data_IF_919341820514
#
_entry.id   IF_919341820514
#
_cell.length_a   1.000
_cell.length_b   1.000
_cell.length_c   1.000
_cell.angle_alpha   90.00
_cell.angle_beta   90.00
_cell.angle_gamma   90.00
#
_symmetry.space_group_name_H-M   'P 1'
#
loop_
_entity.id
_entity.type
_entity.pdbx_description
1 polymer ?
#
# COMPACT_ATOMS: atom_id res chain seq x y z
N UNK A 1 -39.99 83.23 30.84
CA UNK A 1 -41.36 82.24 30.62
C UNK A 1 -41.45 82.01 28.89
N UNK A 2 -40.94 80.69 28.69
CA UNK A 2 -40.97 80.05 27.45
C UNK A 2 -42.37 79.40 27.08
N UNK A 3 -42.88 79.58 25.69
CA UNK A 3 -44.35 79.17 25.44
C UNK A 3 -44.46 77.77 25.18
N UNK A 4 -45.44 77.30 25.74
CA UNK A 4 -45.75 75.94 25.47
C UNK A 4 -46.46 75.40 23.90
N UNK A 5 -45.94 75.51 23.00
CA UNK A 5 -45.96 74.99 21.51
C UNK A 5 -45.07 74.74 20.72
N UNK A 6 -44.16 74.05 21.21
CA UNK A 6 -43.11 72.85 20.27
C UNK A 6 -42.47 71.91 21.25
N UNK A 7 -43.72 70.98 20.93
CA UNK A 7 -43.22 69.46 21.31
C UNK A 7 -44.44 68.92 21.14
N UNK A 8 -44.47 68.56 19.89
CA UNK A 8 -44.91 67.93 18.71
C UNK A 8 -44.12 67.54 16.82
N UNK A 9 -43.25 67.04 16.98
CA UNK A 9 -42.88 66.40 15.99
C UNK A 9 -41.39 66.03 15.81
N UNK A 10 -41.32 64.68 16.99
CA UNK A 10 -39.96 63.95 16.41
C UNK A 10 -40.21 62.76 16.54
N UNK A 11 -41.42 62.28 16.16
CA UNK A 11 -41.05 60.55 16.38
C UNK A 11 -41.70 59.93 14.87
N UNK A 12 -40.44 60.45 14.64
CA UNK A 12 -40.99 58.93 12.71
C UNK A 12 -39.57 58.85 12.57
N UNK A 13 -38.71 57.82 12.34
CA UNK A 13 -38.11 57.43 11.62
C UNK A 13 -36.88 56.91 12.43
N UNK A 14 -37.04 55.87 13.47
CA UNK A 14 -36.02 54.57 13.64
C UNK A 14 -37.04 53.35 13.26
N UNK A 15 -36.34 53.43 11.45
CA UNK A 15 -36.06 52.15 10.43
C UNK A 15 -34.96 51.53 10.81
N UNK A 16 -35.27 50.21 11.90
CA UNK A 16 -34.23 49.52 11.94
C UNK A 16 -33.97 48.87 10.47
N UNK A 17 -32.17 49.61 10.31
CA UNK A 17 -31.29 48.75 9.39
C UNK A 17 -31.12 47.50 10.16
N UNK A 18 -32.13 46.26 9.57
CA UNK A 18 -31.58 44.96 9.91
C UNK A 18 -30.27 44.61 9.13
N UNK A 19 -29.30 45.02 9.34
CA UNK A 19 -27.94 44.54 8.82
C UNK A 19 -28.46 43.03 8.62
N UNK A 20 -28.17 42.71 7.28
CA UNK A 20 -28.53 41.18 6.79
C UNK A 20 -27.27 40.79 7.68
N UNK A 21 -27.31 39.72 8.73
CA UNK A 21 -26.15 39.28 8.94
C UNK A 21 -25.83 38.24 7.27
N UNK A 22 -24.06 38.51 6.47
CA UNK A 22 -23.94 37.80 5.70
C UNK A 22 -24.05 36.18 5.65
N UNK A 23 -24.67 35.49 5.10
CA UNK A 23 -25.23 34.50 5.26
C UNK A 23 -23.80 33.89 4.47
N UNK A 24 -23.07 32.98 5.76
CA UNK A 24 -22.06 32.24 4.98
C UNK A 24 -22.80 30.94 3.93
N UNK A 25 -22.23 31.38 3.00
CA UNK A 25 -22.50 30.75 2.22
C UNK A 25 -21.19 29.14 3.03
N UNK A 26 -22.37 28.49 2.97
CA UNK A 26 -21.90 26.75 2.92
C UNK A 26 -20.73 26.43 2.16
N UNK A 27 -19.77 25.93 2.67
CA UNK A 27 -18.51 25.39 2.05
C UNK A 27 -18.97 24.31 0.54
N UNK A 28 -18.97 24.70 -0.39
CA UNK A 28 -19.38 23.33 -1.35
C UNK A 28 -17.63 23.06 -1.49
N UNK A 29 -18.14 21.54 -2.16
CA UNK A 29 -16.82 20.84 -1.93
C UNK A 29 -17.33 20.00 -3.56
N UNK A 30 -15.94 18.92 -3.94
CA UNK A 30 -16.37 17.93 -4.94
C UNK A 30 -17.29 16.89 -4.53
N UNK A 31 -16.35 16.43 -3.24
CA UNK A 31 -16.76 15.17 -2.57
C UNK A 31 -16.91 14.90 -1.26
N UNK A 32 -17.67 14.90 -0.36
CA UNK A 32 -17.88 13.95 1.01
C UNK A 32 -18.13 13.08 1.27
N UNK A 33 -17.35 12.59 1.80
CA UNK A 33 -17.35 10.79 2.72
C UNK A 33 -17.68 11.25 4.24
N UNK A 34 -18.84 10.80 4.27
CA UNK A 34 -19.85 11.04 5.44
C UNK A 34 -19.94 10.27 6.29
N UNK A 35 -19.28 10.24 7.64
CA UNK A 35 -20.24 9.59 8.83
C UNK A 35 -19.41 7.98 8.96
N UNK A 36 -18.15 7.96 8.24
CA UNK A 36 -17.02 6.68 8.50
C UNK A 36 -16.48 6.99 9.70
N UNK A 37 -15.92 5.50 9.67
CA UNK A 37 -14.73 5.51 10.60
C UNK A 37 -13.45 5.55 10.35
N UNK A 38 -13.16 6.87 10.41
CA UNK A 38 -11.48 7.21 9.75
C UNK A 38 -10.64 6.79 10.61
N UNK A 39 -9.51 5.92 9.85
CA UNK A 39 -8.27 5.50 10.58
C UNK A 39 -6.99 6.05 9.61
N UNK A 40 -6.01 6.98 9.85
CA UNK A 40 -5.32 7.66 9.54
C UNK A 40 -4.05 7.23 10.39
N UNK A 41 -2.87 6.28 10.57
CA UNK A 41 -1.88 5.64 10.98
C UNK A 41 -1.14 6.68 11.02
N UNK A 42 -0.95 7.59 9.86
CA UNK A 42 -0.04 8.85 10.23
C UNK A 42 -0.22 9.84 11.16
N UNK A 43 -1.21 9.84 11.95
CA UNK A 43 -1.75 11.11 12.61
C UNK A 43 -2.25 10.48 13.91
N UNK A 44 -2.31 9.69 13.78
CA UNK A 44 -2.61 8.19 15.05
C UNK A 44 -4.59 8.68 15.34
N UNK A 45 -5.47 9.13 14.45
CA UNK A 45 -6.51 8.92 14.12
C UNK A 45 -7.60 7.90 13.89
N UNK A 46 -8.33 7.38 14.75
CA UNK A 46 -9.01 6.36 14.76
C UNK A 46 -10.55 6.94 15.40
N UNK A 47 -11.33 7.65 14.78
CA UNK A 47 -12.61 7.75 15.06
C UNK A 47 -13.93 8.01 13.75
N UNK A 48 -15.20 8.51 14.37
CA UNK A 48 -16.02 8.79 13.05
C UNK A 48 -15.90 10.23 12.65
N UNK A 49 -15.41 10.51 11.42
CA UNK A 49 -15.57 11.66 10.92
C UNK A 49 -16.12 12.04 9.49
N UNK A 50 -16.01 13.20 8.89
CA UNK A 50 -16.33 13.81 7.48
C UNK A 50 -15.16 13.71 6.95
N UNK A 51 -14.65 13.20 5.73
CA UNK A 51 -13.48 13.89 5.08
C UNK A 51 -13.80 14.68 4.08
N UNK A 52 -13.70 15.80 3.45
CA UNK A 52 -13.76 16.60 2.66
C UNK A 52 -13.11 17.00 1.36
N UNK A 53 -13.01 17.50 0.14
CA UNK A 53 -12.25 16.72 -0.79
C UNK A 53 -12.33 17.96 -1.90
N UNK A 54 -11.96 18.79 -2.23
CA UNK A 54 -11.48 19.72 -3.60
C UNK A 54 -10.56 19.47 -4.59
N UNK A 55 -11.30 19.31 -5.58
CA UNK A 55 -9.79 19.27 -6.68
C UNK A 55 -9.42 18.02 -6.20
N UNK A 56 -8.24 17.50 -6.20
CA UNK A 56 -7.69 16.65 -6.35
C UNK A 56 -6.94 16.42 -4.84
N UNK A 57 -7.29 17.42 -3.72
CA UNK A 57 -6.84 17.36 -2.38
C UNK A 57 -7.71 17.13 -1.63
N UNK A 58 -7.77 16.82 -0.35
CA UNK A 58 -8.16 16.52 1.00
C UNK A 58 -8.53 18.14 1.70
N UNK A 59 -9.35 18.58 2.05
CA UNK A 59 -9.26 19.70 2.29
C UNK A 59 -9.79 19.94 4.06
N UNK A 60 -10.42 18.94 4.40
CA UNK A 60 -10.44 18.75 6.19
C UNK A 60 -11.34 17.31 6.11
N UNK A 61 -10.75 16.57 7.78
CA UNK A 61 -10.98 15.82 8.56
C UNK A 61 -11.61 16.14 9.44
N UNK A 62 -12.97 16.16 9.50
CA UNK A 62 -13.36 16.57 11.18
C UNK A 62 -14.75 15.83 11.28
N UNK A 63 -15.62 16.06 12.47
CA UNK A 63 -16.77 14.47 13.18
C UNK A 63 -17.50 15.36 11.99
N UNK A 64 -17.87 16.15 12.19
CA UNK A 64 -19.18 16.96 10.69
C UNK A 64 -18.73 18.26 10.14
N UNK A 65 -18.65 18.14 8.79
CA UNK A 65 -18.45 18.61 7.80
C UNK A 65 -19.74 19.22 7.37
N UNK A 66 -19.89 20.52 7.61
CA UNK A 66 -20.66 21.11 6.97
C UNK A 66 -21.23 21.82 5.72
N UNK A 67 -21.94 21.80 4.61
CA UNK A 67 -21.75 21.97 3.42
C UNK A 67 -22.39 21.21 2.69
N UNK A 68 -22.55 21.61 1.13
CA UNK A 68 -23.06 20.55 -0.41
C UNK A 68 -21.95 20.22 -0.58
N UNK A 69 -21.84 18.84 -1.30
CA UNK A 69 -21.04 18.46 -2.50
C UNK A 69 -21.33 18.37 -3.48
N UNK A 70 -20.85 18.26 -4.87
CA UNK A 70 -21.36 17.59 -6.03
C UNK A 70 -21.58 15.88 -5.96
N UNK A 71 -20.42 15.30 -5.01
CA UNK A 71 -20.53 13.63 -4.88
C UNK A 71 -20.57 13.78 -3.27
N UNK A 72 -21.62 12.70 -3.08
CA UNK A 72 -21.34 12.14 -1.56
C UNK A 72 -20.84 11.13 -1.47
N UNK A 73 -20.14 10.23 -0.57
CA UNK A 73 -19.99 8.67 -0.18
C UNK A 73 -20.70 8.76 1.32
N UNK A 74 -22.17 7.83 1.51
CA UNK A 74 -22.11 7.51 2.85
C UNK A 74 -21.10 6.26 3.27
N UNK A 75 -20.45 7.12 4.27
CA UNK A 75 -19.63 6.15 4.64
C UNK A 75 -20.08 5.38 6.27
N UNK A 76 -20.85 5.55 6.52
CA UNK A 76 -21.23 5.24 7.63
C UNK A 76 -21.64 3.65 8.15
N UNK A 77 -20.58 3.29 9.21
CA UNK A 77 -20.84 1.95 9.60
C UNK A 77 -19.18 1.31 8.61
N UNK A 78 -18.77 2.08 8.03
CA UNK A 78 -17.61 1.74 7.16
C UNK A 78 -16.21 2.38 7.51
N UNK A 79 -15.30 1.76 7.33
CA UNK A 79 -13.98 2.05 7.06
C UNK A 79 -13.26 3.32 6.58
N UNK A 80 -13.01 4.14 6.78
CA UNK A 80 -12.40 5.27 5.64
C UNK A 80 -10.93 5.44 5.91
N UNK A 81 -10.06 5.43 5.18
CA UNK A 81 -8.10 5.02 5.12
C UNK A 81 -7.43 5.61 4.19
N UNK A 82 -6.80 6.21 4.40
CA UNK A 82 -6.01 6.69 3.15
C UNK A 82 -5.79 5.60 2.31
N UNK A 83 -5.72 5.98 1.16
CA UNK A 83 -5.39 4.97 0.23
C UNK A 83 -4.65 4.07 -0.14
N UNK A 84 -4.55 2.52 -0.20
CA UNK A 84 -3.86 1.62 -0.32
C UNK A 84 -3.05 1.34 -1.00
N UNK A 85 -1.68 1.28 -0.36
CA UNK A 85 -0.68 0.61 -1.14
C UNK A 85 0.07 -0.62 -1.01
N UNK A 86 0.16 -1.03 -2.35
CA UNK A 86 0.70 -2.17 -2.63
C UNK A 86 2.15 -2.62 -3.04
N UNK A 87 2.74 -2.25 -2.08
CA UNK A 87 4.18 -2.72 -2.57
C UNK A 87 5.09 -4.00 -3.22
N UNK A 88 3.83 -4.33 -3.44
CA UNK A 88 4.47 -6.27 -4.54
C UNK A 88 3.37 -6.31 -5.00
N UNK A 89 3.41 -5.93 -6.21
CA UNK A 89 2.55 -6.29 -7.26
C UNK A 89 3.17 -7.44 -8.50
N UNK A 90 2.40 -7.69 -9.27
CA UNK A 90 3.24 -8.38 -10.71
C UNK A 90 2.15 -7.40 -11.86
N UNK A 91 1.11 -5.92 -11.47
CA UNK A 91 0.39 -5.44 -11.87
C UNK A 91 1.01 -5.06 -13.44
N UNK A 92 2.13 -4.61 -13.72
CA UNK A 92 3.05 -3.92 -14.82
C UNK A 92 2.85 -5.14 -16.29
N UNK A 93 2.44 -6.33 -16.23
CA UNK A 93 1.94 -7.30 -17.20
C UNK A 93 0.97 -7.15 -17.92
N UNK A 94 0.05 -6.41 -17.68
CA UNK A 94 -1.24 -6.06 -18.37
C UNK A 94 -2.03 -4.76 -17.91
N UNK A 95 -2.07 -4.35 -18.97
CA UNK A 95 -2.81 -3.37 -19.66
C UNK A 95 -3.88 -2.95 -18.54
N UNK A 96 -4.86 -3.74 -18.18
CA UNK A 96 -6.14 -3.72 -17.30
C UNK A 96 -5.97 -3.98 -15.68
N UNK A 97 -4.61 -4.28 -15.27
CA UNK A 97 -4.44 -4.38 -14.47
C UNK A 97 -4.41 -3.25 -13.26
N UNK A 98 -3.69 -2.10 -13.77
CA UNK A 98 -3.86 -0.74 -12.77
C UNK A 98 -5.63 -0.70 -12.73
N UNK A 99 -6.43 -0.51 -13.41
CA UNK A 99 -7.89 -0.61 -12.62
C UNK A 99 -8.50 -1.56 -12.09
N UNK A 100 -7.88 -2.59 -12.65
CA UNK A 100 -8.72 -3.74 -11.29
C UNK A 100 -8.14 -3.39 -10.32
N UNK A 101 -6.43 -3.25 -9.79
CA UNK A 101 -6.52 -3.31 -8.58
C UNK A 101 -6.99 -2.00 -7.68
N UNK A 102 -7.32 -0.95 -8.45
CA UNK A 102 -7.58 0.22 -8.19
C UNK A 102 -9.08 -0.18 -7.26
N UNK A 103 -9.60 -0.91 -8.05
CA UNK A 103 -11.21 -1.29 -7.59
C UNK A 103 -10.56 -1.85 -6.12
N UNK A 104 -9.90 -2.68 -5.94
CA UNK A 104 -10.01 -3.05 -4.38
C UNK A 104 -9.10 -1.96 -3.73
N UNK A 105 -9.51 -0.50 -3.95
CA UNK A 105 -8.59 0.22 -2.85
C UNK A 105 -7.61 0.63 -2.91
N UNK A 106 -6.84 0.06 -3.72
CA UNK A 106 -5.45 0.37 -4.16
C UNK A 106 -4.77 1.80 -5.30
N UNK A 107 -4.78 2.75 -4.57
CA UNK A 107 -4.54 3.89 -5.36
C UNK A 107 -2.82 4.01 -5.35
N UNK A 108 -1.85 3.44 -5.22
CA UNK A 108 -1.08 3.32 -5.64
C UNK A 108 -0.18 1.73 -5.38
N UNK A 109 0.51 1.57 -6.50
CA UNK A 109 1.39 -0.17 -6.52
C UNK A 109 2.78 0.16 -6.95
N UNK A 110 3.48 -0.82 -6.66
CA UNK A 110 5.18 -1.27 -7.02
C UNK A 110 4.73 -2.59 -7.66
N UNK A 111 5.33 -2.45 -8.96
CA UNK A 111 4.89 -3.76 -9.50
C UNK A 111 6.91 -4.47 -8.81
N UNK A 112 6.51 -5.79 -8.55
CA UNK A 112 8.12 -6.36 -8.09
C UNK A 112 9.19 -7.00 -8.97
N UNK A 113 9.10 -6.10 -9.97
CA UNK A 113 9.95 -7.13 -10.93
C UNK A 113 9.72 -8.14 -12.13
N UNK A 114 8.30 -7.26 -12.67
CA UNK A 114 7.92 -8.32 -13.56
C UNK A 114 8.75 -8.31 -14.71
N UNK A 115 9.99 -7.60 -15.29
CA UNK A 115 11.01 -7.47 -16.04
C UNK A 115 12.16 -6.89 -15.56
N UNK A 116 13.05 -7.50 -16.19
CA UNK A 116 14.46 -7.22 -16.17
C UNK A 116 14.55 -6.37 -17.46
N UNK A 117 16.35 -6.04 -17.43
CA UNK A 117 16.84 -5.13 -18.59
C UNK A 117 16.48 -5.18 -19.78
N UNK A 118 16.04 -6.60 -20.17
CA UNK A 118 15.75 -6.85 -21.70
C UNK A 118 14.13 -6.56 -21.71
N UNK A 119 13.44 -6.50 -20.92
CA UNK A 119 12.08 -6.29 -21.25
C UNK A 119 11.21 -5.41 -20.22
N UNK A 120 11.94 -4.49 -19.71
CA UNK A 120 11.41 -3.36 -18.41
C UNK A 120 10.90 -2.46 -19.01
N UNK A 121 10.88 -2.03 -20.34
CA UNK A 121 9.99 -0.96 -20.80
C UNK A 121 8.48 -1.25 -21.24
N UNK A 122 8.64 -2.61 -21.50
CA UNK A 122 6.87 -3.20 -21.83
C UNK A 122 5.78 -2.92 -20.34
N UNK A 123 6.95 -3.06 -19.01
CA UNK A 123 6.26 -2.96 -18.02
C UNK A 123 6.04 -1.29 -17.49
N UNK A 124 7.38 -1.01 -17.69
CA UNK A 124 7.10 0.69 -17.85
C UNK A 124 6.36 1.85 -18.81
N UNK A 125 6.09 0.85 -19.72
CA UNK A 125 5.07 1.61 -20.83
C UNK A 125 3.54 1.05 -19.94
N UNK A 126 2.99 -0.06 -19.49
CA UNK A 126 1.44 -0.06 -18.49
C UNK A 126 1.50 0.84 -17.64
N UNK A 127 2.73 1.01 -16.61
CA UNK A 127 2.90 1.47 -15.40
C UNK A 127 2.64 2.63 -15.45
N UNK A 128 3.24 3.20 -16.65
CA UNK A 128 2.93 5.10 -17.12
C UNK A 128 0.98 5.02 -17.63
N UNK A 129 0.87 4.45 -17.74
CA UNK A 129 -0.36 4.18 -18.57
C UNK A 129 -1.81 3.91 -17.24
N UNK A 130 -1.35 3.49 -15.97
CA UNK A 130 -2.21 3.42 -15.09
C UNK A 130 -3.03 4.77 -14.35
N UNK A 131 -4.37 4.67 -14.31
CA UNK A 131 -5.03 5.62 -13.31
C UNK A 131 -3.89 6.52 -11.77
N UNK A 132 -3.61 5.47 -11.32
CA UNK A 132 -3.28 5.57 -10.12
C UNK A 132 -1.72 5.76 -9.90
N UNK A 133 -1.16 5.97 -9.00
CA UNK A 133 0.78 5.94 -9.08
C UNK A 133 1.46 4.86 -9.06
N UNK A 134 1.46 4.63 -9.76
CA UNK A 134 2.11 2.99 -10.33
C UNK A 134 3.86 3.13 -10.48
N UNK A 135 4.55 2.52 -9.69
CA UNK A 135 6.02 2.15 -9.89
C UNK A 135 6.62 0.86 -10.47
N UNK A 136 8.02 0.47 -10.70
CA UNK A 136 8.38 -0.19 -10.92
C UNK A 136 9.24 -0.79 -9.93
N UNK A 137 9.80 -2.47 -9.62
CA UNK A 137 11.41 -2.74 -9.87
C UNK A 137 11.66 -3.33 -10.76
N UNK A 138 13.19 -2.66 -11.21
CA UNK A 138 13.66 -3.51 -12.24
C UNK A 138 14.34 -5.00 -12.06
N UNK A 139 14.26 -6.11 -12.05
CA UNK A 139 14.43 -7.53 -11.58
C UNK A 139 16.34 -7.13 -12.45
N UNK A 140 16.80 -7.89 -11.36
CA UNK A 140 18.11 -8.08 -11.54
C UNK A 140 18.54 -8.74 -12.75
N UNK A 141 18.01 -9.98 -13.21
CA UNK A 141 18.12 -10.67 -14.33
C UNK A 141 17.67 -10.17 -15.38
N UNK A 142 18.49 -9.97 -16.48
CA UNK A 142 18.22 -9.43 -18.09
C UNK A 142 16.97 -9.42 -18.67
N UNK A 143 16.18 -10.92 -18.15
CA UNK A 143 15.41 -11.41 -19.01
C UNK A 143 14.18 -12.05 -17.53
N UNK A 144 12.72 -11.97 -17.19
CA UNK A 144 11.79 -12.36 -16.43
C UNK A 144 10.60 -13.37 -17.55
N UNK A 145 10.51 -13.96 -16.92
CA UNK A 145 9.88 -15.16 -17.92
C UNK A 145 8.64 -16.02 -16.69
N UNK A 146 9.18 -15.69 -15.00
CA UNK A 146 8.45 -16.70 -14.12
C UNK A 146 8.65 -18.26 -14.56
N UNK A 147 9.31 -18.90 -14.85
CA UNK A 147 9.57 -20.10 -15.15
C UNK A 147 10.71 -20.70 -14.45
N UNK A 148 11.39 -19.49 -13.42
CA UNK A 148 12.43 -20.57 -12.90
C UNK A 148 14.19 -20.16 -13.50
N UNK A 149 14.87 -20.44 -13.04
CA UNK A 149 16.39 -20.70 -13.64
C UNK A 149 17.07 -19.03 -14.47
N UNK A 150 16.55 -18.12 -14.11
CA UNK A 150 16.44 -16.62 -14.01
C UNK A 150 18.55 -16.35 -14.00
N UNK A 151 18.60 -16.63 -12.86
CA UNK A 151 19.94 -16.80 -12.40
C UNK A 151 20.48 -17.60 -12.56
N UNK A 152 20.47 -18.94 -13.00
CA UNK A 152 21.35 -20.09 -12.74
C UNK A 152 22.36 -19.73 -13.81
N UNK A 153 22.53 -18.67 -14.88
CA UNK A 153 23.58 -17.88 -15.18
C UNK A 153 23.66 -16.60 -15.17
N UNK A 154 24.52 -16.41 -14.25
CA UNK A 154 25.22 -15.35 -13.47
C UNK A 154 25.48 -13.96 -14.18
N UNK A 155 25.80 -14.44 -15.40
CA UNK A 155 25.79 -13.15 -16.43
C UNK A 155 24.59 -12.68 -17.06
N UNK A 156 23.27 -13.23 -16.83
CA UNK A 156 22.14 -12.51 -16.76
C UNK A 156 22.26 -11.51 -15.65
N UNK A 157 22.46 -11.31 -14.83
CA UNK A 157 22.70 -10.50 -13.62
C UNK A 157 23.66 -9.31 -13.79
N UNK A 158 23.31 -8.72 -15.03
CA UNK A 158 24.17 -7.92 -15.33
C UNK A 158 24.12 -6.16 -15.02
N UNK A 159 25.46 -5.73 -14.23
CA UNK A 159 24.80 -4.29 -13.43
C UNK A 159 24.73 -3.25 -14.45
N UNK A 160 25.78 -3.54 -15.65
CA UNK A 160 25.36 -2.32 -16.37
C UNK A 160 23.79 -1.91 -17.70
N UNK A 161 23.97 -3.49 -17.76
CA UNK A 161 22.64 -3.64 -18.46
C UNK A 161 21.05 -2.91 -17.19
N UNK A 162 21.53 -3.52 -16.21
CA UNK A 162 20.19 -3.22 -14.86
C UNK A 162 20.51 -1.51 -15.06
N UNK A 163 21.59 -0.86 -15.01
CA UNK A 163 22.14 0.89 -14.33
C UNK A 163 21.17 1.95 -15.91
N UNK A 164 21.42 0.96 -17.12
CA UNK A 164 20.87 1.30 -18.27
C UNK A 164 19.58 1.35 -18.36
N UNK A 165 18.85 0.26 -17.73
CA UNK A 165 17.46 0.19 -17.72
C UNK A 165 16.93 1.61 -16.73
N UNK A 166 17.60 1.32 -15.50
CA UNK A 166 16.98 1.78 -14.49
C UNK A 166 17.27 3.99 -15.11
N UNK A 167 18.37 3.98 -15.92
CA UNK A 167 18.04 5.31 -16.30
C UNK A 167 17.71 5.56 -17.73
N UNK A 168 16.79 4.66 -18.95
CA UNK A 168 15.86 4.94 -19.26
C UNK A 168 14.41 5.26 -18.52
N UNK A 169 14.35 4.85 -17.29
CA UNK A 169 12.81 4.37 -16.92
C UNK A 169 12.85 5.10 -15.50
N UNK A 170 13.83 6.29 -15.21
CA UNK A 170 13.65 6.84 -13.97
C UNK A 170 12.71 7.64 -13.12
N UNK A 171 11.57 7.82 -14.12
CA UNK A 171 10.09 8.25 -13.79
C UNK A 171 9.04 7.42 -12.63
N UNK A 172 9.86 6.02 -13.47
CA UNK A 172 9.24 5.13 -12.78
C UNK A 172 9.64 3.66 -11.72
N UNK A 173 10.60 3.45 -12.05
CA UNK A 173 11.59 2.70 -12.01
C UNK A 173 12.41 3.10 -10.53
N UNK A 174 11.65 2.58 -9.17
CA UNK A 174 12.14 2.91 -7.87
C UNK A 174 12.89 1.88 -6.78
N UNK A 175 13.31 0.94 -7.79
CA UNK A 175 14.54 -0.15 -7.00
C UNK A 175 14.80 -1.07 -7.80
N UNK A 176 15.33 -2.29 -7.48
CA UNK A 176 15.89 -3.54 -7.84
C UNK A 176 15.33 -4.52 -7.01
N UNK A 177 14.84 -5.79 -7.98
CA UNK A 177 13.90 -7.11 -7.40
C UNK A 177 15.83 -8.42 -7.65
N UNK A 178 15.70 -8.77 -6.50
CA UNK A 178 16.37 -9.79 -6.47
C UNK A 178 15.58 -11.28 -6.09
N UNK A 179 15.26 -12.24 -7.04
CA UNK A 179 14.31 -14.01 -6.63
C UNK A 179 15.60 -14.61 -6.44
N UNK A 180 16.09 -15.20 -5.54
CA UNK A 180 16.81 -15.86 -4.45
C UNK A 180 16.33 -17.17 -4.23
N UNK A 181 15.39 -18.00 -4.59
CA UNK A 181 15.06 -19.06 -4.45
C UNK A 181 15.74 -20.24 -5.73
N UNK A 182 16.48 -21.73 -4.98
CA UNK A 182 16.95 -22.70 -5.67
C UNK A 182 16.57 -22.26 -6.82
N UNK A 183 15.34 -22.89 -7.06
CA UNK A 183 15.06 -22.59 -8.47
C UNK A 183 15.19 -22.03 -9.42
N UNK A 184 15.32 -20.52 -9.05
CA UNK A 184 15.88 -19.22 -10.04
C UNK A 184 16.93 -19.13 -9.64
N UNK A 185 17.92 -19.01 -8.61
CA UNK A 185 19.21 -18.59 -8.58
C UNK A 185 20.19 -19.65 -8.85
N UNK A 186 19.83 -20.91 -7.68
CA UNK A 186 20.70 -22.33 -7.37
C UNK A 186 21.87 -21.46 -6.38
N UNK A 187 23.26 -21.64 -6.42
CA UNK A 187 24.47 -21.22 -5.73
C UNK A 187 24.89 -19.83 -6.07
N UNK A 188 24.18 -19.60 -6.82
CA UNK A 188 24.08 -17.78 -7.50
C UNK A 188 23.07 -16.42 -6.52
N UNK A 189 22.64 -16.99 -5.58
CA UNK A 189 21.71 -16.37 -4.98
C UNK A 189 22.41 -15.28 -4.36
N UNK A 190 23.69 -15.52 -3.47
CA UNK A 190 24.40 -14.14 -2.86
C UNK A 190 25.18 -13.36 -4.30
N UNK A 191 25.76 -13.59 -5.10
CA UNK A 191 26.13 -13.01 -5.89
C UNK A 191 25.07 -12.08 -6.76
N UNK A 192 24.13 -12.93 -6.93
CA UNK A 192 22.76 -11.97 -7.90
C UNK A 192 22.79 -11.31 -6.66
N UNK A 193 22.38 -11.16 -5.60
CA UNK A 193 21.73 -10.46 -4.49
C UNK A 193 23.36 -9.14 -4.38
N UNK A 194 24.62 -9.53 -4.57
CA UNK A 194 25.36 -8.55 -4.79
C UNK A 194 25.25 -7.40 -5.93
N UNK A 195 25.50 -7.79 -7.15
CA UNK A 195 24.90 -7.56 -8.28
C UNK A 195 23.83 -6.21 -8.48
N UNK A 196 22.65 -6.61 -7.56
CA UNK A 196 21.45 -6.08 -7.59
C UNK A 196 21.62 -4.81 -7.04
N UNK A 197 22.33 -5.02 -5.69
CA UNK A 197 22.40 -4.07 -4.78
C UNK A 197 23.82 -2.93 -5.19
N UNK A 198 24.68 -3.28 -6.10
CA UNK A 198 25.72 -2.93 -6.51
C UNK A 198 24.87 -2.06 -7.86
N UNK A 199 24.13 -2.37 -8.25
CA UNK A 199 23.13 -1.46 -9.61
C UNK A 199 22.86 -0.11 -9.05
N UNK A 200 21.42 -0.72 -7.82
CA UNK A 200 20.70 -0.10 -7.18
C UNK A 200 21.58 1.04 -6.49
N UNK A 201 22.79 0.87 -5.74
CA UNK A 201 23.75 1.75 -5.31
C UNK A 201 24.05 3.25 -6.46
N UNK A 202 24.27 3.26 -7.22
CA UNK A 202 24.55 3.82 -8.51
C UNK A 202 23.63 5.13 -8.28
N UNK A 203 21.76 4.91 -7.85
CA UNK A 203 21.21 5.72 -8.04
C UNK A 203 20.25 5.65 -6.63
N UNK A 204 21.02 5.58 -5.23
CA UNK A 204 20.52 5.43 -4.29
C UNK A 204 19.33 4.49 -3.93
N UNK A 205 19.30 3.42 -4.91
CA UNK A 205 17.45 2.84 -4.54
C UNK A 205 17.23 1.80 -3.48
N UNK A 206 16.48 1.04 -3.12
CA UNK A 206 16.35 -0.42 -2.29
C UNK A 206 16.36 -1.19 -3.59
N UNK A 207 16.93 -2.20 -2.58
CA UNK A 207 16.46 -3.82 -3.18
C UNK A 207 15.44 -4.38 -2.34
N UNK A 208 14.54 -5.09 -3.10
CA UNK A 208 13.39 -6.04 -2.63
C UNK A 208 13.99 -7.16 -2.90
N UNK A 209 14.10 -8.11 -1.92
CA UNK A 209 14.86 -9.75 -2.24
C UNK A 209 13.31 -10.68 -1.90
N UNK A 210 12.88 -11.72 -2.75
CA UNK A 210 12.01 -12.70 -2.24
C UNK A 210 12.81 -13.87 -1.82
N UNK A 211 12.89 -14.52 -0.39
CA UNK A 211 13.05 -15.40 0.16
C UNK A 211 12.41 -16.41 0.16
N UNK A 212 13.08 -17.68 0.91
CA UNK A 212 12.42 -19.00 0.84
C UNK A 212 12.89 -19.78 -0.51
N UNK A 213 13.46 -20.82 0.38
CA UNK A 213 14.15 -22.11 -0.45
C UNK A 213 15.23 -21.79 -1.34
N UNK A 214 15.81 -20.71 -0.90
CA UNK A 214 17.36 -20.61 -1.04
C UNK A 214 18.39 -21.42 -1.21
N UNK A 215 19.67 -21.44 -1.46
CA UNK A 215 20.96 -22.23 -1.29
C UNK A 215 21.26 -21.88 -0.33
N UNK A 216 21.70 -20.54 0.01
CA UNK A 216 22.38 -19.91 0.93
C UNK A 216 21.34 -19.79 2.08
N UNK A 217 22.48 -20.13 3.38
CA UNK A 217 21.39 -19.56 4.46
C UNK A 217 21.06 -17.96 5.17
N UNK A 218 19.66 -18.14 5.26
CA UNK A 218 19.05 -16.48 5.31
C UNK A 218 19.99 -15.65 6.24
N UNK A 219 20.75 -15.95 7.23
CA UNK A 219 21.64 -14.85 7.81
C UNK A 219 22.93 -14.09 7.01
N UNK A 220 23.29 -15.21 5.79
CA UNK A 220 23.49 -14.58 4.72
C UNK A 220 23.17 -13.59 4.02
N UNK A 221 21.96 -13.75 3.30
CA UNK A 221 21.34 -12.77 2.66
C UNK A 221 20.94 -11.97 3.21
N UNK A 222 20.83 -12.15 4.73
CA UNK A 222 20.37 -10.82 5.83
C UNK A 222 21.57 -10.06 5.38
N UNK A 223 22.80 -10.53 5.80
CA UNK A 223 24.29 -9.81 6.24
C UNK A 223 24.21 -8.34 4.79
N UNK A 224 23.90 -9.00 3.81
CA UNK A 224 24.20 -8.28 2.97
C UNK A 224 23.02 -6.77 2.59
N UNK A 225 22.30 -6.89 3.51
CA UNK A 225 21.20 -5.86 3.31
C UNK A 225 20.80 -4.86 4.24
N UNK A 226 20.94 -3.87 3.35
CA UNK A 226 20.72 -2.44 4.39
C UNK A 226 20.16 -2.17 4.43
N UNK A 227 19.72 -0.57 5.20
CA UNK A 227 18.84 -0.02 5.46
C UNK A 227 17.81 0.69 4.54
N UNK A 228 16.24 0.42 4.39
CA UNK A 228 15.81 0.36 3.26
C UNK A 228 15.37 -0.50 2.04
N UNK A 229 16.40 -1.79 2.28
CA UNK A 229 16.28 -2.93 1.48
C UNK A 229 15.05 -3.61 2.11
N UNK A 230 13.92 -4.37 1.10
CA UNK A 230 12.72 -5.06 1.35
C UNK A 230 13.21 -6.35 1.55
N UNK A 231 12.79 -7.24 2.46
CA UNK A 231 12.46 -8.70 2.42
C UNK A 231 11.47 -9.04 2.46
N UNK A 232 10.95 -9.22 0.88
CA UNK A 232 9.30 -10.11 0.48
C UNK A 232 9.19 -11.32 1.24
N UNK A 233 7.84 -12.02 1.01
CA UNK A 233 8.01 -13.19 1.43
C UNK A 233 7.94 -13.76 2.54
N UNK A 234 8.13 -12.99 3.50
CA UNK A 234 8.89 -12.83 5.06
C UNK A 234 8.28 -14.13 6.16
N UNK A 235 7.12 -14.60 5.79
CA UNK A 235 6.98 -15.82 6.30
C UNK A 235 6.58 -17.53 5.08
N UNK A 236 8.00 -16.97 4.14
CA UNK A 236 8.32 -18.57 3.02
C UNK A 236 8.57 -19.35 4.52
N UNK A 237 8.24 -20.38 4.12
CA UNK A 237 8.58 -22.08 4.93
C UNK A 237 10.10 -22.78 4.99
N UNK A 238 10.37 -23.45 5.75
CA UNK A 238 11.88 -23.72 5.50
C UNK A 238 12.01 -24.62 3.78
N UNK A 239 13.57 -24.84 3.58
CA UNK A 239 14.37 -23.99 4.10
C UNK A 239 14.81 -22.84 4.35
N UNK A 240 15.76 -22.21 5.49
CA UNK A 240 16.23 -20.64 4.96
C UNK A 240 14.78 -19.55 5.35
N UNK A 241 13.77 -20.22 5.94
CA UNK A 241 12.41 -19.19 6.30
C UNK A 241 13.42 -18.52 7.65
N UNK A 242 12.52 -17.59 8.17
CA UNK A 242 12.83 -16.26 9.59
C UNK A 242 13.16 -17.24 10.54
N UNK A 243 12.64 -17.97 10.48
CA UNK A 243 12.64 -19.42 12.29
C UNK A 243 13.11 -20.70 12.33
N UNK A 244 14.31 -20.89 13.19
CA UNK A 244 14.81 -22.03 13.20
C UNK A 244 13.98 -22.89 13.51
N UNK A 245 14.11 -24.55 13.53
CA UNK A 245 13.64 -25.67 13.60
C UNK A 245 12.73 -25.72 14.52
N UNK A 246 13.35 -25.19 16.07
CA UNK A 246 12.13 -24.92 17.05
C UNK A 246 10.63 -23.89 17.24
N UNK A 247 11.05 -23.29 15.71
CA UNK A 247 10.03 -22.50 15.75
C UNK A 247 10.32 -21.05 16.52
N UNK A 248 11.86 -20.81 16.41
CA UNK A 248 11.95 -19.59 17.03
C UNK A 248 12.64 -18.52 16.17
N UNK A 249 12.35 -17.54 16.53
CA UNK A 249 12.73 -16.18 15.31
C UNK A 249 14.54 -16.13 15.75
N UNK A 250 15.34 -16.08 14.44
CA UNK A 250 16.20 -16.14 14.20
C UNK A 250 17.16 -14.57 14.68
N UNK A 251 18.03 -14.16 15.67
CA UNK A 251 18.76 -13.13 16.18
C UNK A 251 19.23 -12.39 14.68
N UNK A 252 19.20 -12.64 13.95
CA UNK A 252 19.77 -12.17 12.61
C UNK A 252 18.58 -11.32 11.91
N UNK A 253 17.30 -11.75 12.12
CA UNK A 253 16.40 -11.42 11.57
C UNK A 253 16.04 -10.35 12.28
N UNK A 254 15.87 -10.08 13.80
CA UNK A 254 15.55 -9.42 14.46
C UNK A 254 16.88 -7.91 13.88
N UNK A 255 17.80 -8.21 14.05
CA UNK A 255 19.03 -7.76 13.61
C UNK A 255 18.89 -6.85 12.63
N UNK A 256 18.67 -6.98 11.33
CA UNK A 256 18.62 -7.04 9.87
C UNK A 256 17.64 -5.67 10.07
N UNK A 257 15.83 -5.72 11.07
CA UNK A 257 14.89 -5.11 11.10
C UNK A 257 15.44 -4.15 11.91
N UNK A 258 16.00 -3.67 12.96
CA UNK A 258 16.87 -2.85 13.49
C UNK A 258 17.96 -1.62 13.03
N UNK A 259 18.62 -2.34 12.13
CA UNK A 259 19.08 -2.05 10.87
C UNK A 259 18.53 -1.16 10.00
N UNK A 260 17.41 -1.50 9.90
CA UNK A 260 16.42 -0.75 9.03
C UNK A 260 15.27 -1.66 7.75
N UNK A 261 16.00 -2.72 7.40
CA UNK A 261 15.40 -3.66 6.69
C UNK A 261 14.20 -3.69 6.85
N UNK A 262 12.93 -3.23 5.70
CA UNK A 262 11.36 -3.97 6.27
C UNK A 262 11.78 -5.23 5.56
N UNK A 263 10.30 -5.69 6.43
CA UNK A 263 9.85 -7.25 6.13
C UNK A 263 8.81 -6.79 5.65
N UNK A 264 7.89 -6.83 4.58
CA UNK A 264 6.92 -7.29 3.86
C UNK A 264 6.18 -8.78 3.76
N UNK A 265 5.05 -8.79 3.66
CA UNK A 265 4.26 -9.99 3.37
C UNK A 265 4.40 -10.86 2.47
N UNK A 266 3.65 -10.28 1.11
CA UNK A 266 4.10 -10.64 0.09
C UNK A 266 3.18 -11.89 0.02
N UNK A 267 1.73 -11.86 0.05
CA UNK A 267 0.74 -12.58 0.41
C UNK A 267 1.25 -14.12 -1.01
N UNK A 268 1.40 -13.91 -2.34
CA UNK A 268 1.30 -14.83 -3.10
C UNK A 268 0.19 -15.73 -3.66
N UNK A 269 0.53 -16.74 -4.36
CA UNK A 269 -0.71 -18.09 -4.82
C UNK A 269 0.07 -19.15 -4.27
N UNK A 270 1.03 -19.17 -4.21
CA UNK A 270 1.85 -20.67 -3.96
C UNK A 270 3.13 -20.48 -3.45
N UNK A 271 3.43 -21.63 -2.41
CA UNK A 271 5.00 -21.42 -1.87
C UNK A 271 5.89 -20.41 -1.38
N UNK A 272 4.71 -19.14 -0.76
CA UNK A 272 5.53 -18.03 -0.33
C UNK A 272 5.18 -17.59 1.10
N UNK A 273 4.18 -18.34 1.59
CA UNK A 273 3.72 -18.63 3.31
C UNK A 273 2.83 -19.78 3.67
N UNK A 274 2.99 -20.42 4.62
CA UNK A 274 1.91 -20.97 5.55
C UNK A 274 1.62 -20.55 6.63
N UNK A 275 0.51 -21.30 7.28
CA UNK A 275 0.08 -20.78 8.64
C UNK A 275 0.54 -20.61 9.43
N UNK A 276 1.42 -21.90 9.49
CA UNK A 276 2.09 -22.52 11.22
C UNK A 276 3.66 -21.04 11.49
N UNK A 277 3.84 -20.81 9.67
CA UNK A 277 4.65 -19.55 10.10
C UNK A 277 4.56 -18.24 10.52
N UNK A 278 3.67 -18.47 9.87
CA UNK A 278 2.73 -16.83 10.88
C UNK A 278 2.48 -16.91 12.08
N UNK A 279 1.52 -18.19 12.57
CA UNK A 279 1.21 -17.96 13.57
C UNK A 279 2.67 -18.32 14.97
N UNK A 280 3.71 -19.10 14.35
CA UNK A 280 4.69 -18.82 15.11
C UNK A 280 5.54 -17.63 15.39
N UNK A 281 5.48 -16.85 14.16
CA UNK A 281 6.46 -15.65 14.04
C UNK A 281 5.32 -14.37 15.14
N UNK A 282 4.45 -14.48 14.75
CA UNK A 282 3.23 -13.10 15.13
C UNK A 282 2.75 -13.61 16.58
N UNK A 283 3.02 -14.97 17.14
CA UNK A 283 2.91 -15.12 18.62
C UNK A 283 3.94 -14.39 19.28
N UNK A 284 5.61 -14.57 18.61
CA UNK A 284 7.08 -13.80 19.15
C UNK A 284 6.76 -12.08 18.92
N UNK A 285 5.76 -11.54 18.28
CA UNK A 285 5.36 -10.34 18.30
C UNK A 285 6.10 -9.86 16.50
N UNK A 286 6.93 -11.12 16.14
CA UNK A 286 7.28 -10.49 14.50
C UNK A 286 6.29 -10.35 13.62
N UNK A 287 5.43 -9.22 13.67
CA UNK A 287 4.95 -8.41 12.60
C UNK A 287 5.66 -8.05 11.22
N UNK A 288 4.84 -8.02 9.85
CA UNK A 288 5.17 -7.62 8.98
C UNK A 288 5.04 -6.07 9.40
N UNK A 289 6.33 -5.43 8.36
CA UNK A 289 6.22 -3.53 8.90
C UNK A 289 5.42 -3.18 7.36
N UNK A 290 5.10 -4.05 6.34
CA UNK A 290 4.14 -3.45 5.18
C UNK A 290 3.30 -5.41 5.18
N UNK A 291 2.05 -5.15 4.38
CA UNK A 291 1.45 -5.72 3.85
C UNK A 291 1.25 -5.80 2.48
N UNK A 292 1.64 -7.03 1.42
CA UNK A 292 1.22 -6.78 -0.07
C UNK A 292 0.97 -7.84 -1.12
N UNK A 293 0.40 -8.20 -2.14
CA UNK A 293 -0.39 -9.13 -2.35
C UNK A 293 0.15 -9.95 -3.23
N UNK A 294 1.25 -9.58 -3.86
CA UNK A 294 1.99 -10.25 -4.86
C UNK A 294 1.17 -10.70 -6.25
N UNK A 295 0.23 -9.28 -6.26
CA UNK A 295 -0.91 -9.34 -7.12
C UNK A 295 -0.66 -10.42 -8.61
N UNK A 296 -1.47 -10.80 -9.04
CA UNK A 296 -1.37 -10.83 -10.37
C UNK A 296 -3.22 -10.79 -11.10
N UNK A 297 -3.44 -11.09 -12.48
CA UNK A 297 -4.44 -10.96 -12.67
C UNK A 297 -5.20 -12.43 -12.83
N UNK A 298 -4.56 -13.11 -12.46
CA UNK A 298 -5.02 -14.86 -12.38
C UNK A 298 -5.33 -14.99 -10.91
N UNK A 299 -4.51 -14.09 -10.37
CA UNK A 299 -4.35 -14.50 -8.73
C UNK A 299 -5.73 -14.20 -8.25
N UNK A 300 -6.24 -12.74 -8.85
CA UNK A 300 -7.45 -12.02 -8.40
C UNK A 300 -8.37 -13.18 -8.70
N UNK A 301 -8.74 -13.32 -9.79
CA UNK A 301 -10.05 -14.40 -10.75
C UNK A 301 -10.05 -15.85 -9.88
N UNK A 302 -9.33 -16.24 -9.79
CA UNK A 302 -8.76 -17.66 -8.95
C UNK A 302 -8.33 -18.11 -7.63
N UNK A 303 -8.27 -16.64 -6.64
CA UNK A 303 -7.88 -17.41 -5.72
C UNK A 303 -7.74 -16.40 -4.59
N UNK A 304 -9.08 -15.26 -4.70
CA UNK A 304 -9.29 -14.12 -3.50
C UNK A 304 -8.13 -13.51 -3.57
N UNK A 305 -7.25 -13.12 -3.64
CA UNK A 305 -6.40 -12.06 -3.49
C UNK A 305 -6.73 -10.96 -4.01
N UNK A 306 -7.40 -10.30 -3.22
CA UNK A 306 -8.31 -8.36 -3.25
C UNK A 306 -7.21 -7.98 -2.01
N UNK A 307 -6.45 -6.68 -1.78
CA UNK A 307 -5.88 -6.33 -0.64
C UNK A 307 -6.13 -6.20 0.87
N UNK A 308 -8.06 -6.08 0.29
CA UNK A 308 -8.63 -5.78 1.56
C UNK A 308 -8.78 -7.60 2.45
N UNK A 309 -8.54 -8.65 1.55
CA UNK A 309 -8.46 -9.87 1.97
C UNK A 309 -7.33 -10.33 2.57
N UNK A 310 -6.35 -9.87 1.77
CA UNK A 310 -4.74 -10.17 2.69
C UNK A 310 -4.51 -9.72 3.71
N UNK A 311 -5.46 -8.38 3.94
CA UNK A 311 -5.37 -7.17 5.07
C UNK A 311 -5.71 -8.13 6.46
N UNK A 312 -6.74 -8.56 5.89
CA UNK A 312 -8.02 -9.40 7.01
C UNK A 312 -7.36 -10.83 7.77
N UNK A 313 -6.52 -11.55 6.66
CA UNK A 313 -5.53 -12.76 7.50
C UNK A 313 -4.98 -11.90 8.53
N UNK A 314 -4.45 -10.80 8.46
CA UNK A 314 -3.94 -10.38 10.52
C UNK A 314 -4.69 -10.02 11.01
N UNK A 315 -6.06 -9.18 10.51
CA UNK A 315 -6.82 -9.46 11.35
C UNK A 315 -7.45 -10.79 11.94
N UNK A 316 -7.35 -11.52 11.30
CA UNK A 316 -7.75 -12.92 12.21
C UNK A 316 -6.43 -13.68 13.22
N UNK A 317 -5.24 -12.76 12.99
CA UNK A 317 -4.04 -13.18 13.72
C UNK A 317 -4.01 -12.48 15.24
N UNK A 318 -5.03 -11.36 15.25
CA UNK A 318 -4.80 -10.42 16.03
C UNK A 318 -4.35 -8.92 15.96
N UNK A 319 -3.87 -8.81 15.27
CA UNK A 319 -3.38 -7.65 14.97
C UNK A 319 -4.42 -6.53 15.18
N UNK A 320 -4.17 -5.64 15.53
CA UNK A 320 -5.41 -4.19 15.64
C UNK A 320 -5.44 -3.73 14.28
N UNK A 321 -6.72 -3.56 13.54
CA UNK A 321 -7.18 -2.86 12.77
C UNK A 321 -6.13 -1.60 12.43
N UNK A 322 -5.86 -0.57 13.24
CA UNK A 322 -5.04 0.30 12.70
C UNK A 322 -3.54 0.19 12.46
N UNK A 323 -3.06 -1.18 12.84
CA UNK A 323 -1.78 -1.34 12.68
C UNK A 323 -1.97 -2.32 10.98
N UNK A 324 -2.98 -2.71 10.87
CA UNK A 324 -3.44 -3.44 9.63
C UNK A 324 -3.44 -2.36 8.43
N UNK A 325 -4.32 -1.19 8.68
CA UNK A 325 -4.26 0.12 7.81
C UNK A 325 -2.90 0.51 7.60
N UNK A 326 -1.99 0.57 8.66
CA UNK A 326 -0.75 1.20 8.82
C UNK A 326 0.46 0.34 7.87
N UNK A 327 0.06 -0.89 7.88
CA UNK A 327 0.79 -2.15 6.99
C UNK A 327 0.51 -1.59 5.35
N UNK A 328 -0.44 -1.44 5.02
CA UNK A 328 -0.92 -1.03 3.58
C UNK A 328 -1.50 0.54 3.14
N UNK A 329 -0.51 1.43 4.04
CA UNK A 329 -0.61 3.05 4.03
C UNK A 329 0.53 3.34 4.19
N UNK A 330 0.38 4.03 5.64
CA UNK A 330 1.78 4.85 5.85
C UNK A 330 2.65 4.36 6.12
N UNK A 331 3.03 2.88 6.04
CA UNK A 331 4.55 1.91 6.26
C UNK A 331 4.77 1.62 4.87
N UNK A 332 3.52 1.36 4.25
CA UNK A 332 4.01 1.42 2.45
C UNK A 332 4.52 2.11 1.69
N UNK A 333 3.60 3.46 2.23
CA UNK A 333 4.07 4.83 1.66
C UNK A 333 5.70 5.28 1.61
N UNK A 334 6.43 4.90 3.12
CA UNK A 334 7.50 5.22 3.60
C UNK A 334 8.63 4.30 3.26
N UNK A 335 8.18 3.37 2.56
CA UNK A 335 9.41 1.86 1.94
C UNK A 335 9.67 2.87 0.66
N UNK A 336 9.22 3.76 -0.21
CA UNK A 336 9.56 4.16 -1.59
C UNK A 336 9.33 5.83 -1.66
N UNK A 337 10.34 6.89 -1.68
CA UNK A 337 10.31 8.27 -1.97
C UNK A 337 9.48 8.77 -2.71
N UNK A 338 8.53 7.87 -3.73
CA UNK A 338 7.79 8.45 -4.91
C UNK A 338 6.10 8.39 -3.90
N UNK A 339 6.12 7.21 -2.98
CA UNK A 339 4.77 7.91 -2.00
C UNK A 339 4.75 8.98 -0.91
N UNK A 340 5.64 9.62 -1.12
CA UNK A 340 6.52 10.46 0.24
C UNK A 340 5.33 11.25 0.78
N UNK A 341 3.95 11.75 -0.44
CA UNK A 341 2.99 12.91 -0.06
C UNK A 341 1.48 11.87 0.12
N UNK A 342 1.67 10.24 0.41
CA UNK A 342 0.66 9.54 0.27
C UNK A 342 0.58 8.85 1.52
N UNK A 343 -0.04 8.03 2.22
CA UNK A 343 -0.80 6.94 3.43
C UNK A 343 -0.91 8.08 4.30
N UNK A 344 -1.56 8.93 3.84
CA UNK A 344 -2.47 10.04 5.00
C UNK A 344 -3.67 10.57 4.56
N UNK A 345 -4.92 11.03 5.22
CA UNK A 345 -5.85 11.82 5.04
C UNK A 345 -5.40 13.27 5.42
N UNK A 346 -4.61 13.74 6.14
CA UNK A 346 -4.33 14.85 6.57
C UNK A 346 -4.60 16.05 4.82
N UNK A 347 -4.89 17.12 5.79
CA UNK A 347 -5.36 18.14 4.87
C UNK A 347 -4.12 19.26 4.02
N UNK A 348 -4.70 19.19 2.64
CA UNK A 348 -3.35 18.83 1.62
C UNK A 348 -3.10 17.72 0.65
N UNK A 349 -3.22 16.52 1.61
CA UNK A 349 -2.59 15.51 1.14
C UNK A 349 -3.44 15.12 -0.43
N UNK A 350 -3.11 14.42 -1.09
CA UNK A 350 -3.85 14.00 -2.40
C UNK A 350 -5.02 12.90 -1.75
N UNK A 351 -5.90 13.68 -2.66
CA UNK A 351 -7.49 12.76 -2.59
C UNK A 351 -7.38 11.54 -3.11
N UNK A 352 -6.70 10.45 -2.10
CA UNK A 352 -6.75 9.49 -2.26
C UNK A 352 -7.03 8.48 -1.57
N UNK A 353 -8.33 8.11 -1.31
CA UNK A 353 -8.91 7.24 -0.26
C UNK A 353 -9.51 6.12 -0.28
N UNK A 354 -9.69 4.96 0.49
CA UNK A 354 -10.05 3.65 0.43
C UNK A 354 -11.01 3.82 1.36
N UNK A 355 -12.69 3.60 1.00
CA UNK A 355 -13.66 3.45 1.71
C UNK A 355 -13.38 1.47 1.72
N UNK A 356 -14.39 0.87 3.02
CA UNK A 356 -13.89 -0.69 3.13
C UNK A 356 -15.15 -1.04 3.84
N UNK A 357 -15.95 -1.32 3.86
CA UNK A 357 -16.50 -2.69 5.06
C UNK A 357 -15.83 -3.40 5.51
N UNK A 358 -15.88 -3.50 6.74
CA UNK A 358 -16.11 -4.38 7.96
C UNK A 358 -16.73 -5.51 8.42
N UNK A 359 -16.73 -6.60 8.12
CA UNK A 359 -17.74 -7.42 8.15
C UNK A 359 -17.34 -8.31 9.19
N UNK A 360 -18.71 -9.20 9.75
CA UNK A 360 -18.75 -9.90 10.74
C UNK A 360 -19.06 -11.55 10.16
N UNK A 361 -18.50 -12.65 10.76
CA UNK A 361 -19.02 -13.56 9.97
C UNK A 361 -17.76 -14.59 10.53
N UNK A 362 -18.01 -16.07 9.49
CA UNK A 362 -17.25 -17.31 9.50
C UNK A 362 -16.69 -16.84 8.30
N UNK A 363 -15.25 -16.26 7.60
CA UNK A 363 -14.46 -16.09 6.67
C UNK A 363 -13.50 -17.02 6.59
N UNK A 364 -13.49 -17.89 5.46
CA UNK A 364 -12.61 -18.77 5.57
C UNK A 364 -11.21 -17.76 4.48
N UNK A 365 -9.93 -18.12 4.67
CA UNK A 365 -8.76 -18.00 4.39
C UNK A 365 -8.02 -19.19 4.16
N UNK A 366 -7.35 -18.82 2.99
CA UNK A 366 -6.12 -19.82 2.44
C UNK A 366 -4.50 -19.52 2.66
N UNK A 367 -3.74 -20.18 2.86
CA UNK A 367 -2.47 -20.41 2.75
C UNK A 367 -2.18 -20.48 1.38
N UNK A 368 -0.74 -20.20 0.99
CA UNK A 368 -0.43 -21.32 -0.44
C UNK A 368 -0.11 -22.80 -0.21
N UNK A 369 -0.60 -23.34 0.90
CA UNK A 369 -0.49 -24.79 0.54
C UNK A 369 -2.14 -25.50 1.01
N UNK A 370 -2.75 -24.27 0.48
CA UNK A 370 -4.25 -25.27 0.36
C UNK A 370 -4.63 -25.60 2.07
N UNK A 371 -3.72 -24.82 3.10
CA UNK A 371 -4.40 -24.61 4.17
C UNK A 371 -5.51 -23.56 4.86
N UNK A 372 -6.51 -24.00 5.54
CA UNK A 372 -7.18 -23.01 5.81
C UNK A 372 -7.69 -22.61 7.33
N UNK A 373 -7.89 -21.37 7.19
CA UNK A 373 -8.39 -20.53 8.57
C UNK A 373 -9.73 -19.93 8.31
N UNK A 374 -10.04 -19.75 9.61
CA UNK A 374 -11.50 -18.97 9.71
C UNK A 374 -11.30 -17.87 10.61
N UNK A 375 -11.49 -16.89 10.07
CA UNK A 375 -11.27 -15.40 10.67
C UNK A 375 -13.05 -15.09 11.19
N UNK A 376 -13.14 -14.25 11.88
CA UNK A 376 -13.99 -13.70 12.29
C UNK A 376 -14.91 -12.62 11.98
N UNK A 377 -13.68 -11.77 11.02
CA UNK A 377 -13.87 -10.40 10.25
C UNK A 377 -12.98 -10.78 9.10
N UNK A 378 -13.98 -9.91 8.14
CA UNK A 378 -13.47 -9.29 6.97
C UNK A 378 -13.44 -8.07 6.51
N UNK A 379 -12.82 -7.66 5.59
CA UNK A 379 -12.40 -5.89 5.02
C UNK A 379 -12.98 -6.18 3.60
N UNK A 380 -14.14 -5.75 3.23
CA UNK A 380 -14.31 -5.81 1.54
C UNK A 380 -14.40 -4.29 0.65
N UNK A 381 -13.30 -3.82 -0.12
CA UNK A 381 -13.72 -2.78 -0.95
C UNK A 381 -14.97 -2.04 -1.25
N UNK A 382 -15.49 -1.33 -1.02
CA UNK A 382 -16.48 -0.40 -0.73
C UNK A 382 -16.61 0.79 -1.92
N UNK A 383 -15.43 1.39 -1.63
CA UNK A 383 -15.44 2.17 -2.62
C UNK A 383 -14.05 3.11 -2.37
N UNK A 384 -13.32 3.13 -4.09
CA UNK A 384 -12.17 4.26 -3.71
C UNK A 384 -12.27 5.44 -4.87
N UNK A 385 -11.15 6.39 -4.01
CA UNK A 385 -11.49 7.78 -4.55
C UNK A 385 -10.05 7.78 -4.70
N UNK A 386 -9.61 8.59 -6.14
CA UNK A 386 -7.88 8.73 -6.98
C UNK A 386 -8.50 10.35 -6.97
N UNK A 387 -7.16 10.78 -6.74
CA UNK A 387 -7.04 12.35 -7.25
C UNK A 387 -8.32 12.81 -6.58
N UNK A 388 -9.25 12.69 -5.92
CA UNK A 388 -10.38 13.64 -5.41
C UNK A 388 -11.84 12.91 -6.48
N UNK A 389 -11.37 11.95 -7.25
CA UNK A 389 -12.82 11.48 -7.83
C UNK A 389 -13.54 9.98 -7.42
N UNK A 390 -13.88 9.73 -7.64
CA UNK A 390 -14.94 8.15 -7.22
C UNK A 390 -14.48 7.20 -8.37
N UNK A 391 -13.81 6.33 -8.01
CA UNK A 391 -13.44 5.26 -9.45
C UNK A 391 -13.94 4.36 -9.40
N UNK A 392 -14.95 3.64 -10.29
CA UNK A 392 -15.57 2.92 -10.86
C UNK A 392 -15.73 1.64 -9.99
N UNK A 393 -17.00 1.36 -9.84
CA UNK A 393 -17.04 0.02 -8.81
C UNK A 393 -16.17 -1.18 -9.28
N UNK A 394 -16.54 -1.98 -8.30
CA UNK A 394 -15.87 -3.24 -8.67
C UNK A 394 -17.39 -3.74 -9.53
N UNK A 395 -17.22 -4.20 -10.43
CA UNK A 395 -18.68 -4.76 -11.53
C UNK A 395 -18.86 -6.24 -10.32
#
# INVERSE_FOLDING_TARGET
MMNRRQIVSAAAAAAAAVAGVPSVRAASYDLLIKGGRVIDPSVGLDGIRDVAITGSRIVAVESNIPGDATDTIDARGKIVAPGLIDIHTHAGRGKESPALALQDGVTGFVDAGSGGPDNIDEIAAVVRGGPQICRALVNVATRIGFTGGELLDINRANVSLVRGAILRNRDVVVGVKARLSEDVAGANDLEGLRRAQEAASTFNLPVMIHIGQSVSPLRAVLALLKRGDIVTHMYAPPPNGILDDHGRLFADVAAARRRGVLFDFGNGTAGHFNWDMVEKATRQGFWPDTLSTDWTATARTTGVVDFPNVMSKFLMFGMPLSQVVACATTNAAKAFDSFSDRGTLNAGAPADVAVMELREGNFEFLDNYQGKRTGRQRLFPFATVLNGKRAPARA
#
